data_IF_695029067599
#
_entry.id   IF_695029067599
#
_cell.length_a   1.000
_cell.length_b   1.000
_cell.length_c   1.000
_cell.angle_alpha   90.00
_cell.angle_beta   90.00
_cell.angle_gamma   90.00
#
_symmetry.space_group_name_H-M   'P 1'
#
loop_
_entity.id
_entity.type
_entity.pdbx_description
1 polymer ?
#
# COMPACT_ATOMS: atom_id res chain seq x y z
N UNK A 1 29.04 11.34 -13.54
CA UNK A 1 28.94 12.48 -12.51
C UNK A 1 27.39 12.40 -11.84
N UNK A 2 27.38 13.54 -10.71
CA UNK A 2 25.92 13.63 -10.02
C UNK A 2 25.05 13.97 -10.44
N UNK A 3 24.78 14.32 -11.55
CA UNK A 3 23.36 14.34 -12.40
C UNK A 3 23.17 12.72 -12.98
N UNK A 4 24.21 12.03 -13.38
CA UNK A 4 23.67 10.48 -13.82
C UNK A 4 23.50 9.81 -12.41
N UNK A 5 23.93 9.99 -11.26
CA UNK A 5 23.51 9.38 -10.18
C UNK A 5 21.92 9.51 -9.66
N UNK A 6 22.12 10.95 -9.21
CA UNK A 6 20.67 11.88 -9.11
C UNK A 6 19.05 11.10 -9.97
N UNK A 7 19.72 11.07 -11.65
CA UNK A 7 18.52 10.83 -12.04
C UNK A 7 18.28 9.11 -12.30
N UNK A 8 19.75 8.30 -12.13
CA UNK A 8 19.13 6.70 -12.05
C UNK A 8 18.68 6.62 -10.25
N UNK A 9 19.21 7.32 -9.34
CA UNK A 9 18.38 7.03 -8.19
C UNK A 9 16.98 7.14 -8.54
N UNK A 10 16.43 8.44 -8.52
CA UNK A 10 14.72 8.59 -9.22
C UNK A 10 14.33 7.75 -10.02
N UNK A 11 15.12 7.32 -11.01
CA UNK A 11 14.17 6.32 -12.11
C UNK A 11 14.07 5.05 -11.63
N UNK A 12 15.12 4.22 -10.57
CA UNK A 12 15.16 3.22 -9.60
C UNK A 12 13.60 3.09 -8.75
N UNK A 13 13.65 4.58 -8.22
CA UNK A 13 12.42 4.50 -7.34
C UNK A 13 11.10 4.89 -8.18
N UNK A 14 11.10 5.26 -8.87
CA UNK A 14 9.85 5.32 -9.84
C UNK A 14 9.68 3.94 -10.83
N UNK A 15 10.77 3.25 -10.76
CA UNK A 15 10.44 1.92 -11.28
C UNK A 15 9.56 0.89 -10.02
N UNK A 16 10.33 1.11 -8.86
CA UNK A 16 9.67 0.86 -7.85
C UNK A 16 8.15 0.72 -7.33
N UNK A 17 7.61 1.69 -7.82
CA UNK A 17 6.41 2.25 -7.66
C UNK A 17 5.41 1.87 -8.91
N UNK A 18 6.40 1.76 -10.04
CA UNK A 18 4.97 1.04 -10.85
C UNK A 18 5.01 -0.76 -10.99
N UNK A 19 6.29 -0.97 -10.30
CA UNK A 19 6.35 -2.43 -9.90
C UNK A 19 5.23 -2.82 -9.11
N UNK A 20 4.83 -1.70 -7.63
CA UNK A 20 3.85 -2.39 -6.99
C UNK A 20 2.34 -1.99 -7.86
N UNK A 21 2.49 -0.81 -8.35
CA UNK A 21 0.86 -0.58 -9.26
C UNK A 21 0.60 -1.49 -10.60
N UNK A 22 1.54 -2.33 -11.10
CA UNK A 22 1.34 -3.16 -12.04
C UNK A 22 1.16 -4.49 -10.97
N UNK A 23 1.27 -4.84 -9.87
CA UNK A 23 1.41 -5.77 -8.91
C UNK A 23 -0.31 -6.27 -8.52
N UNK A 24 -0.54 -4.59 -7.85
CA UNK A 24 -2.23 -5.07 -7.81
C UNK A 24 -2.51 -5.05 -8.87
N UNK A 25 -2.47 -4.65 -10.21
CA UNK A 25 -3.75 -4.84 -11.14
C UNK A 25 -3.40 -6.06 -11.42
N UNK A 26 -2.02 -6.55 -11.06
CA UNK A 26 -2.48 -8.94 -11.70
C UNK A 26 -3.24 -9.35 -10.65
N UNK A 27 -3.19 -8.58 -8.88
CA UNK A 27 -3.46 -9.29 -7.87
C UNK A 27 -5.20 -8.94 -8.05
N UNK A 28 -5.57 -7.96 -8.88
CA UNK A 28 -7.38 -7.51 -9.44
C UNK A 28 -8.09 -8.34 -10.46
N UNK A 29 -6.98 -8.57 -10.90
CA UNK A 29 -7.55 -9.72 -12.39
C UNK A 29 -8.05 -11.19 -11.93
N UNK A 30 -7.27 -11.36 -10.78
CA UNK A 30 -7.49 -12.96 -10.23
C UNK A 30 -9.08 -13.08 -9.32
N UNK A 31 -9.45 -14.08 -9.14
CA UNK A 31 -11.03 -13.88 -8.72
C UNK A 31 -10.81 -13.80 -7.38
N UNK A 32 -11.98 -13.13 -6.62
CA UNK A 32 -12.41 -12.94 -5.37
C UNK A 32 -13.48 -12.13 -5.21
N UNK A 33 -14.70 -12.65 -5.77
CA UNK A 33 -16.22 -12.11 -6.09
C UNK A 33 -16.37 -13.09 -5.00
N UNK A 34 -15.89 -14.27 -3.87
CA UNK A 34 -15.80 -14.44 -2.40
C UNK A 34 -15.74 -13.55 -1.42
N UNK A 35 -14.92 -12.62 -1.67
CA UNK A 35 -14.19 -11.76 -0.53
C UNK A 35 -15.00 -10.82 -0.37
N UNK A 36 -15.47 -10.67 0.95
CA UNK A 36 -16.21 -9.17 1.27
C UNK A 36 -15.08 -7.85 0.83
N UNK A 37 -15.16 -7.03 1.26
CA UNK A 37 -14.28 -5.65 1.00
C UNK A 37 -13.23 -5.75 2.28
N UNK A 38 -13.63 -6.01 3.33
CA UNK A 38 -11.86 -6.32 4.67
C UNK A 38 -11.06 -7.60 3.90
N UNK A 39 -11.85 -8.68 3.72
CA UNK A 39 -11.04 -9.92 3.59
C UNK A 39 -10.55 -9.51 2.10
N UNK A 40 -10.66 -8.68 1.24
CA UNK A 40 -10.08 -8.27 -0.12
C UNK A 40 -9.46 -7.30 0.56
N UNK A 41 -9.35 -6.24 1.00
CA UNK A 41 -7.88 -5.38 1.50
C UNK A 41 -7.23 -5.92 2.14
N UNK A 42 -7.50 -7.21 2.91
CA UNK A 42 -6.63 -7.98 3.53
C UNK A 42 -5.86 -8.69 2.62
N UNK A 43 -6.36 -9.55 1.88
CA UNK A 43 -5.73 -10.13 0.54
C UNK A 43 -4.57 -9.48 -0.21
N UNK A 44 -5.05 -8.32 -0.47
CA UNK A 44 -4.09 -7.61 -1.35
C UNK A 44 -3.42 -6.91 -0.29
N UNK A 45 -3.28 -6.61 0.73
CA UNK A 45 -2.00 -6.21 1.99
C UNK A 45 -1.25 -7.32 1.71
N UNK A 46 -1.44 -8.32 2.31
CA UNK A 46 -0.90 -9.81 2.24
C UNK A 46 -0.13 -10.41 0.93
N UNK A 47 -0.49 -10.06 -0.78
CA UNK A 47 0.10 -10.19 -1.63
C UNK A 47 0.97 -9.41 -1.51
N UNK A 48 0.79 -7.72 -1.20
CA UNK A 48 1.77 -6.92 -1.67
C UNK A 48 3.03 -7.21 -0.45
N UNK A 49 2.86 -7.21 0.28
CA UNK A 49 3.51 -7.42 1.39
C UNK A 49 4.55 -8.75 1.66
N UNK A 50 4.17 -9.95 0.73
CA UNK A 50 4.55 -10.81 0.69
C UNK A 50 5.87 -10.19 -0.43
N UNK A 51 5.63 -9.71 -1.65
CA UNK A 51 6.33 -9.21 -2.56
C UNK A 51 7.39 -8.34 -2.78
N UNK A 52 7.02 -7.43 -1.53
CA UNK A 52 7.54 -6.52 -0.73
C UNK A 52 8.77 -7.55 -0.10
N UNK A 53 8.54 -7.96 0.89
CA UNK A 53 9.69 -8.95 2.08
C UNK A 53 10.41 -9.80 1.40
N UNK A 54 9.71 -10.31 -0.09
CA UNK A 54 11.07 -11.20 -0.93
C UNK A 54 11.46 -10.88 -2.07
N UNK A 55 11.58 -9.78 -2.51
CA UNK A 55 12.10 -9.05 -3.84
C UNK A 55 12.76 -7.63 -3.84
N UNK A 56 12.20 -6.81 -2.48
CA UNK A 56 12.73 -5.54 -2.67
C UNK A 56 13.65 -5.44 -1.22
N UNK A 57 14.76 -5.16 -1.52
CA UNK A 57 15.59 -4.80 0.04
C UNK A 57 14.94 -3.57 0.59
N UNK A 58 15.51 -4.18 1.88
CA UNK A 58 15.28 -2.78 3.31
C UNK A 58 16.03 -1.90 2.24
N UNK A 59 17.23 -1.50 2.69
CA UNK A 59 17.70 -0.41 1.84
C UNK A 59 16.47 0.26 0.36
N UNK A 60 16.74 -0.44 -0.05
CA UNK A 60 16.08 0.16 -1.66
C UNK A 60 14.77 1.30 -1.36
N UNK A 61 13.60 -0.33 0.22
CA UNK A 61 12.56 0.24 0.23
C UNK A 61 12.72 2.07 1.32
N UNK A 62 13.50 1.95 2.15
CA UNK A 62 13.60 2.60 2.77
C UNK A 62 14.21 3.72 2.24
N UNK A 63 15.15 3.95 1.00
CA UNK A 63 15.60 5.08 0.12
C UNK A 63 14.01 5.69 -0.53
N UNK A 64 13.58 4.77 -0.98
CA UNK A 64 12.25 5.67 -1.52
C UNK A 64 11.59 6.62 -0.76
N UNK A 65 11.10 5.75 0.67
CA UNK A 65 10.20 6.54 1.90
C UNK A 65 11.16 8.10 1.92
N UNK A 66 12.88 7.39 1.88
CA UNK A 66 13.74 9.02 2.14
C UNK A 66 13.40 10.13 1.40
N UNK A 67 13.28 9.25 0.17
CA UNK A 67 13.65 10.40 -1.31
C UNK A 67 12.13 11.30 -1.20
N UNK A 68 11.21 10.54 -0.62
CA UNK A 68 9.48 11.00 -0.78
C UNK A 68 9.75 12.29 0.62
N UNK A 69 10.41 11.99 1.33
CA UNK A 69 10.26 12.78 2.64
C UNK A 69 11.06 13.74 2.23
N UNK A 70 11.89 13.53 1.70
CA UNK A 70 12.99 15.16 1.13
C UNK A 70 12.87 15.80 0.09
N UNK A 71 11.62 15.45 -0.74
CA UNK A 71 11.53 15.90 -2.07
C UNK A 71 10.29 16.77 -1.97
N UNK A 72 10.35 17.99 -2.71
CA UNK A 72 9.74 19.38 -2.61
C UNK A 72 9.37 19.14 -4.09
N UNK A 73 7.74 19.64 -3.55
CA UNK A 73 6.54 19.67 -4.65
C UNK A 73 6.20 17.84 -4.69
N UNK A 74 5.21 17.45 -5.72
CA UNK A 74 4.25 16.50 -5.93
C UNK A 74 4.76 15.49 -4.92
N UNK A 75 4.29 14.30 -4.37
CA UNK A 75 4.88 13.15 -3.43
C UNK A 75 4.25 12.13 -4.34
N UNK A 76 5.28 11.29 -5.03
CA UNK A 76 4.61 10.03 -5.82
C UNK A 76 3.77 8.89 -5.02
N UNK A 77 4.27 9.06 -4.13
CA UNK A 77 3.43 8.11 -2.91
C UNK A 77 1.95 8.61 -2.82
N UNK A 78 1.84 9.24 -2.89
CA UNK A 78 0.58 10.33 -2.64
C UNK A 78 -0.06 10.78 -3.98
N UNK A 79 0.06 10.46 -5.20
CA UNK A 79 -0.58 10.68 -6.10
C UNK A 79 -1.54 9.85 -6.34
N UNK A 80 -2.67 10.13 -6.37
CA UNK A 80 -4.07 9.81 -6.29
C UNK A 80 -4.81 9.10 -7.66
N UNK A 81 -3.78 9.68 -8.69
CA UNK A 81 -3.82 9.02 -9.94
C UNK A 81 -3.17 7.80 -10.34
N UNK A 82 -3.01 7.31 -9.01
CA UNK A 82 -1.58 6.29 -9.12
C UNK A 82 -3.24 4.98 -8.87
N UNK A 83 -2.81 3.63 -9.70
CA UNK A 83 -3.36 2.77 -9.79
C UNK A 83 -3.94 2.46 -8.44
N UNK A 84 -2.78 1.80 -7.52
CA UNK A 84 -2.83 1.57 -5.91
C UNK A 84 -4.13 2.21 -5.70
N UNK A 85 -4.64 3.46 -5.77
CA UNK A 85 -5.35 4.67 -5.05
C UNK A 85 -6.42 4.86 -5.41
N UNK A 86 -6.64 4.80 -7.06
CA UNK A 86 -7.81 3.51 -7.61
C UNK A 86 -8.68 2.72 -7.43
N UNK A 87 -7.69 1.98 -7.62
CA UNK A 87 -8.27 0.14 -6.62
C UNK A 87 -8.75 0.74 -5.75
N UNK A 88 -8.27 0.88 -4.51
CA UNK A 88 -8.64 1.09 -3.72
C UNK A 88 -10.00 1.87 -3.33
N UNK A 89 -9.81 3.11 -4.07
CA UNK A 89 -10.99 3.78 -4.18
C UNK A 89 -12.51 2.77 -4.52
N UNK A 90 -12.24 1.83 -5.46
CA UNK A 90 -13.44 0.78 -5.92
C UNK A 90 -13.62 0.21 -5.40
N UNK A 91 -13.02 -0.42 -4.70
CA UNK A 91 -13.21 -1.37 -3.52
C UNK A 91 -14.04 -0.71 -2.19
N UNK A 92 -13.39 0.47 -1.93
CA UNK A 92 -14.07 0.60 -0.67
C UNK A 92 -15.43 1.58 -0.94
N UNK A 93 -15.35 2.09 -2.25
CA UNK A 93 -16.72 2.55 -2.18
C UNK A 93 -17.99 1.14 -2.94
N UNK A 94 -17.54 0.50 -3.26
CA UNK A 94 -18.16 -1.38 -3.02
C UNK A 94 -18.52 -1.54 -1.58
N UNK A 95 -17.67 -1.52 -1.08
CA UNK A 95 -17.91 -1.76 -0.04
C UNK A 95 -19.27 -1.15 0.99
N UNK A 96 -18.70 0.22 0.97
CA UNK A 96 -19.96 1.13 1.47
C UNK A 96 -21.42 0.09 1.03
N UNK A 97 -21.34 0.79 -0.84
CA UNK A 97 -22.30 0.38 -1.51
C UNK A 97 -22.69 -0.98 -0.82
N UNK A 98 -22.42 -2.30 -0.42
CA UNK A 98 -22.72 -3.53 -0.33
C UNK A 98 -22.87 -3.41 1.26
N UNK A 99 -23.26 -2.20 2.14
CA UNK A 99 -22.95 -2.27 3.78
C UNK A 99 -22.00 -2.99 4.11
N UNK A 100 -20.74 -3.08 4.09
CA UNK A 100 -19.69 -3.64 4.47
C UNK A 100 -18.87 -2.91 5.49
N UNK A 101 -18.78 -1.56 4.97
CA UNK A 101 -18.04 -0.82 5.20
C UNK A 101 -19.01 0.30 5.60
N UNK A 102 -18.62 1.02 7.39
CA UNK A 102 -19.42 2.12 7.85
C UNK A 102 -19.61 2.80 6.82
N UNK A 103 -20.53 3.78 6.59
CA UNK A 103 -20.90 5.08 5.72
C UNK A 103 -20.49 6.16 6.69
N UNK A 104 -20.12 6.59 8.03
CA UNK A 104 -19.43 7.62 8.80
C UNK A 104 -18.48 7.80 8.66
N UNK A 105 -17.84 7.56 7.00
CA UNK A 105 -16.20 7.96 6.86
C UNK A 105 -16.56 7.86 5.47
N UNK A 106 -15.45 9.30 4.90
CA UNK A 106 -15.65 9.32 2.87
C UNK A 106 -15.15 8.13 2.58
N UNK A 107 -15.10 7.48 1.16
CA UNK A 107 -14.06 6.52 0.63
C UNK A 107 -13.19 7.28 0.71
N UNK A 108 -12.77 8.24 0.40
CA UNK A 108 -11.50 9.03 0.32
C UNK A 108 -10.49 9.02 1.94
N UNK A 109 -11.56 9.22 3.04
CA UNK A 109 -10.88 9.28 4.29
C UNK A 109 -10.67 7.58 5.05
N UNK A 110 -11.16 6.69 3.92
CA UNK A 110 -10.57 4.88 4.79
C UNK A 110 -9.56 4.74 3.56
N UNK A 111 -9.73 4.97 2.31
CA UNK A 111 -8.27 5.01 1.89
C UNK A 111 -7.10 5.56 1.56
N UNK A 112 -7.10 6.73 2.21
CA UNK A 112 -6.21 7.74 3.36
C UNK A 112 -5.86 6.50 4.18
N UNK A 113 -6.89 6.49 5.18
CA UNK A 113 -6.25 5.61 6.22
C UNK A 113 -5.58 4.27 6.36
N UNK A 114 -5.88 3.43 5.31
CA UNK A 114 -5.47 2.05 4.76
C UNK A 114 -4.07 2.61 4.39
N UNK A 115 -3.95 3.34 3.38
CA UNK A 115 -2.71 3.72 2.54
C UNK A 115 -1.87 3.99 3.67
N UNK A 116 -1.90 4.80 4.90
CA UNK A 116 -1.49 5.67 5.61
C UNK A 116 -0.55 3.89 6.79
N UNK A 117 -1.74 3.44 7.02
CA UNK A 117 -1.42 2.09 7.68
C UNK A 117 -0.64 0.88 6.89
N UNK A 118 -0.66 1.13 6.04
CA UNK A 118 0.31 -0.11 5.18
C UNK A 118 1.63 1.08 4.88
N UNK A 119 2.03 2.28 5.07
CA UNK A 119 3.11 3.18 4.78
C UNK A 119 3.80 2.92 6.40
N UNK A 120 2.90 3.17 7.33
CA UNK A 120 3.55 3.15 8.48
C UNK A 120 4.16 1.41 8.86
N UNK A 121 3.58 0.52 8.41
CA UNK A 121 4.02 -0.99 8.74
C UNK A 121 5.58 -1.00 7.91
N UNK A 122 5.19 -0.75 7.06
CA UNK A 122 6.70 -0.77 6.30
C UNK A 122 7.88 0.00 6.12
N UNK A 123 7.43 1.31 7.11
CA UNK A 123 8.98 2.56 7.53
C UNK A 123 8.59 2.16 8.94
N UNK A 124 7.90 1.58 9.74
CA UNK A 124 8.94 0.54 10.91
C UNK A 124 9.19 -0.69 10.60
N UNK A 125 8.81 -2.01 9.38
CA UNK A 125 10.03 -2.52 9.03
C UNK A 125 11.55 -2.07 8.90
N UNK A 126 11.32 -1.04 8.02
CA UNK A 126 12.60 -0.51 7.56
C UNK A 126 13.55 0.18 8.78
N UNK A 127 12.73 0.60 9.51
CA UNK A 127 13.54 0.99 10.80
C UNK A 127 14.41 -0.31 11.74
N UNK A 128 13.47 -1.36 11.56
CA UNK A 128 13.95 -2.08 12.58
C UNK A 128 15.02 -3.19 11.99
N UNK A 129 15.81 -2.48 10.40
CA UNK A 129 16.31 -3.57 9.68
C UNK A 129 15.95 -4.48 9.47
N UNK A 130 14.38 -5.17 9.60
CA UNK A 130 13.92 -6.34 8.58
C UNK A 130 13.84 -7.70 10.07
N UNK A 131 13.74 -6.72 11.49
CA UNK A 131 14.01 -7.80 12.37
C UNK A 131 13.24 -8.54 12.19
N UNK A 132 11.12 -8.42 11.86
CA UNK A 132 10.38 -9.12 12.39
C UNK A 132 9.88 -9.28 10.46
N UNK A 133 8.99 -10.21 10.62
CA UNK A 133 8.66 -10.36 9.02
C UNK A 133 7.37 -9.58 9.10
N UNK A 134 7.71 -8.07 7.52
CA UNK A 134 6.86 -7.66 7.33
C UNK A 134 5.08 -8.24 7.31
N UNK A 135 5.15 -9.82 6.63
CA UNK A 135 3.86 -10.04 6.37
C UNK A 135 3.21 -10.45 7.26
N UNK A 136 4.20 -11.50 8.28
CA UNK A 136 3.23 -11.69 9.02
C UNK A 136 3.18 -11.35 10.32
N UNK A 137 3.32 -9.97 10.79
CA UNK A 137 3.10 -8.98 11.48
C UNK A 137 1.68 -8.25 11.16
N UNK A 138 1.59 -7.95 9.34
CA UNK A 138 0.54 -7.13 8.83
C UNK A 138 -0.74 -8.45 8.31
N UNK A 139 0.17 -9.67 8.57
CA UNK A 139 -1.59 -10.31 8.87
C UNK A 139 -2.23 -10.28 10.13
N UNK A 140 -1.71 -9.94 11.01
CA UNK A 140 -2.37 -10.09 12.44
C UNK A 140 -2.85 -8.59 12.53
N UNK A 141 -2.02 -7.45 12.05
CA UNK A 141 -2.77 -6.44 12.60
C UNK A 141 -3.22 -5.85 11.44
N UNK A 142 -3.70 -5.78 10.60
CA UNK A 142 -4.44 -5.49 9.25
C UNK A 142 -6.31 -5.88 9.76
N UNK A 143 -6.28 -7.16 9.84
CA UNK A 143 -7.31 -7.02 10.22
C UNK A 143 -8.12 -6.58 11.13
N UNK A 144 -7.53 -6.47 11.87
CA UNK A 144 -7.46 -5.52 13.75
C UNK A 144 -8.17 -4.36 13.20
N UNK A 145 -7.04 -3.40 12.21
CA UNK A 145 -7.35 -2.04 11.82
C UNK A 145 -8.68 -1.84 11.18
N UNK A 146 -8.92 -2.64 9.88
CA UNK A 146 -9.87 -2.85 9.49
C UNK A 146 -11.01 -2.77 9.86
N UNK A 147 -11.32 -3.80 10.94
CA UNK A 147 -12.27 -4.18 11.74
C UNK A 147 -13.30 -2.47 12.56
N UNK A 148 -12.34 -1.89 12.49
CA UNK A 148 -12.64 -0.58 12.99
C UNK A 148 -13.79 0.43 12.11
N UNK A 149 -13.62 -0.25 10.30
CA UNK A 149 -14.40 0.30 9.01
C UNK A 149 -15.62 -0.40 8.98
N UNK A 150 -15.83 -1.57 9.94
CA UNK A 150 -16.98 -2.69 9.56
C UNK A 150 -18.16 -1.73 9.71
N UNK A 151 -19.34 -2.39 8.71
CA UNK A 151 -20.22 -1.69 9.33
C UNK A 151 -21.01 -2.44 10.29
N UNK A 152 -21.27 -1.70 11.36
CA UNK A 152 -22.18 -1.86 12.81
C UNK A 152 -23.41 -2.40 12.69
#
# INVERSE_FOLDING_TARGET
AFYHYFDGKDALLSSLSVLFDERYEELMQQPHDEMDCIELLCWLNQELFTTIENTVSIELLARLFSSQLVTKGEKHLLDRKRTYYRLLRQIVSQGQEREELTDTRTVSEIVKAYAMFERGLMYDWCLSGGEYSLVQYAREMMPLFLDGFRKK
#
